data_IF_684975476997
#
_entry.id   IF_684975476997
#
_cell.length_a   1.000
_cell.length_b   1.000
_cell.length_c   1.000
_cell.angle_alpha   90.00
_cell.angle_beta   90.00
_cell.angle_gamma   90.00
#
_symmetry.space_group_name_H-M   'P 1'
#
loop_
_entity.id
_entity.type
_entity.pdbx_description
1 polymer ?
#
# COMPACT_ATOMS: atom_id res chain seq x y z
N UNK A 1 13.32 -23.14 6.60
CA UNK A 1 12.89 -21.87 6.51
C UNK A 1 11.77 -20.92 7.56
N UNK A 2 12.71 -19.80 8.21
CA UNK A 2 12.30 -18.76 9.01
C UNK A 2 11.18 -18.10 8.30
N UNK A 3 10.22 -18.28 9.06
CA UNK A 3 8.92 -17.83 8.72
C UNK A 3 8.62 -16.37 9.36
N UNK A 4 8.45 -15.35 8.76
CA UNK A 4 7.63 -14.03 9.56
C UNK A 4 6.82 -13.65 8.72
N UNK A 5 5.87 -13.85 9.82
CA UNK A 5 4.11 -13.47 10.14
C UNK A 5 3.78 -12.23 10.74
N UNK A 6 2.74 -11.94 10.19
CA UNK A 6 2.35 -10.27 10.74
C UNK A 6 1.89 -10.64 12.26
N UNK A 7 1.90 -9.62 13.10
CA UNK A 7 1.62 -9.43 14.50
C UNK A 7 1.13 -8.07 14.31
N UNK A 8 -0.43 -8.31 15.09
CA UNK A 8 -1.16 -7.35 15.19
C UNK A 8 -1.74 -7.68 16.73
N UNK A 9 -2.34 -6.66 17.92
CA UNK A 9 -3.19 -6.94 18.80
C UNK A 9 -4.02 -5.29 19.13
N UNK A 10 -5.06 -5.61 19.15
CA UNK A 10 -5.90 -4.49 19.73
C UNK A 10 -6.49 -4.31 21.41
N UNK A 11 -6.47 -3.42 22.16
CA UNK A 11 -7.29 -3.14 23.23
C UNK A 11 -8.36 -2.60 23.74
N UNK A 12 -9.09 -2.62 24.41
CA UNK A 12 -9.72 -1.29 24.80
C UNK A 12 -8.99 -0.16 24.68
N UNK A 13 -7.64 -0.07 25.30
CA UNK A 13 -7.16 1.56 25.21
C UNK A 13 -6.24 1.63 24.06
N UNK A 14 -6.86 2.51 23.01
CA UNK A 14 -6.29 2.29 21.73
C UNK A 14 -4.54 2.71 21.69
N UNK A 15 -3.84 3.26 22.94
CA UNK A 15 -2.76 3.20 22.97
C UNK A 15 -1.58 2.41 23.11
N UNK A 16 -2.31 1.24 23.63
CA UNK A 16 -1.98 0.09 23.86
C UNK A 16 -2.04 -0.66 22.19
N UNK A 17 -2.42 -0.56 21.05
CA UNK A 17 -2.19 -0.97 19.92
C UNK A 17 -1.09 -1.06 19.75
N UNK A 18 -1.08 -2.90 18.99
CA UNK A 18 0.26 -2.62 18.18
C UNK A 18 0.13 -3.37 17.21
N UNK A 19 1.22 -3.21 16.60
CA UNK A 19 1.64 -4.22 15.12
C UNK A 19 3.05 -4.02 14.91
N UNK A 20 3.09 -5.92 14.33
CA UNK A 20 4.99 -5.79 14.31
C UNK A 20 4.57 -6.99 13.18
N UNK A 21 5.81 -7.70 13.40
CA UNK A 21 6.44 -8.73 12.31
C UNK A 21 6.92 -10.19 13.53
N UNK A 22 6.47 -11.31 13.52
CA UNK A 22 7.18 -12.47 14.60
C UNK A 22 7.70 -13.00 13.71
N UNK A 23 8.82 -13.58 13.92
CA UNK A 23 9.91 -14.63 12.98
C UNK A 23 9.96 -15.96 14.07
N UNK A 24 9.85 -16.63 13.85
CA UNK A 24 10.24 -18.06 14.26
C UNK A 24 10.84 -18.89 13.68
N UNK A 25 12.49 -19.35 13.69
CA UNK A 25 13.22 -19.98 13.85
C UNK A 25 13.45 -21.82 13.61
N UNK A 26 13.91 -22.51 12.81
CA UNK A 26 13.52 -23.90 13.34
C UNK A 26 13.84 -23.89 14.40
N UNK A 27 15.06 -23.72 14.63
CA UNK A 27 15.55 -24.23 16.16
C UNK A 27 14.89 -23.47 17.60
N UNK A 28 13.44 -22.88 17.13
CA UNK A 28 13.05 -22.63 18.06
C UNK A 28 13.20 -21.04 18.72
N UNK A 29 13.98 -20.11 17.95
CA UNK A 29 14.29 -18.92 18.00
C UNK A 29 13.46 -17.85 17.65
N UNK A 30 12.82 -16.93 18.42
CA UNK A 30 11.78 -15.93 18.17
C UNK A 30 11.94 -14.52 18.09
N UNK A 31 11.76 -13.70 17.36
CA UNK A 31 12.04 -12.50 17.11
C UNK A 31 10.46 -11.47 17.10
N UNK A 32 10.54 -10.90 18.31
CA UNK A 32 8.91 -10.10 17.28
C UNK A 32 9.37 -8.49 17.25
N UNK A 33 9.36 -7.81 16.35
CA UNK A 33 9.27 -6.35 16.22
C UNK A 33 7.77 -6.04 16.18
N UNK A 34 7.49 -4.82 17.18
CA UNK A 34 6.49 -3.95 17.24
C UNK A 34 6.40 -2.74 16.83
N UNK A 35 5.26 -1.97 16.77
CA UNK A 35 4.98 -0.52 16.55
C UNK A 35 3.58 -0.54 17.27
N UNK A 36 3.67 0.43 18.38
CA UNK A 36 2.81 0.89 18.99
C UNK A 36 1.91 1.99 19.16
N UNK A 37 1.22 2.49 18.85
CA UNK A 37 0.18 3.98 19.16
C UNK A 37 0.87 4.64 19.72
N UNK A 38 1.49 4.04 21.33
CA UNK A 38 2.43 4.97 21.64
C UNK A 38 3.72 5.94 21.90
N UNK A 39 3.68 5.17 19.96
CA UNK A 39 5.04 5.73 19.25
C UNK A 39 6.17 5.07 20.25
N UNK A 40 5.95 3.94 20.29
CA UNK A 40 7.10 2.80 20.65
C UNK A 40 7.18 1.81 19.31
N UNK A 41 8.46 1.42 19.47
CA UNK A 41 9.30 0.37 18.61
C UNK A 41 9.61 -0.52 19.51
N UNK A 42 9.70 -1.96 19.54
CA UNK A 42 10.56 -2.79 20.24
C UNK A 42 10.81 -3.36 19.74
N UNK A 43 12.10 -4.33 19.51
CA UNK A 43 12.96 -5.64 19.06
C UNK A 43 13.08 -6.51 20.13
N UNK A 44 12.25 -7.61 20.14
CA UNK A 44 12.31 -8.60 21.63
C UNK A 44 12.78 -9.79 20.54
N UNK A 45 13.68 -10.17 21.35
CA UNK A 45 13.63 -12.10 21.42
C UNK A 45 13.55 -12.71 22.39
N UNK A 46 13.67 -14.41 21.65
CA UNK A 46 13.34 -15.02 23.02
C UNK A 46 13.47 -16.55 22.51
N UNK A 47 12.41 -17.82 22.81
CA UNK A 47 12.43 -18.81 22.61
C UNK A 47 10.97 -19.39 22.81
N UNK A 48 11.01 -20.16 21.33
CA UNK A 48 9.23 -20.81 21.46
C UNK A 48 9.87 -22.04 22.42
N UNK A 49 9.07 -22.48 23.21
CA UNK A 49 8.84 -23.86 24.10
C UNK A 49 7.58 -24.59 23.57
N UNK A 50 6.79 -25.72 23.18
CA UNK A 50 5.71 -26.72 22.96
C UNK A 50 4.60 -25.62 23.52
N UNK A 51 3.98 -24.75 24.59
CA UNK A 51 2.62 -24.21 24.60
C UNK A 51 3.48 -22.34 25.20
N UNK A 52 4.68 -21.98 25.20
CA UNK A 52 5.00 -20.90 25.28
C UNK A 52 6.26 -20.45 24.76
N UNK A 53 5.77 -19.05 24.75
CA UNK A 53 7.04 -18.14 24.09
C UNK A 53 7.17 -16.96 25.08
N UNK A 54 8.25 -17.00 25.21
CA UNK A 54 9.08 -15.73 26.53
C UNK A 54 9.94 -14.84 25.70
N UNK A 55 9.75 -13.52 25.24
CA UNK A 55 10.50 -12.58 24.54
C UNK A 55 11.21 -11.99 25.87
N UNK A 56 11.96 -11.40 25.56
CA UNK A 56 12.71 -10.32 26.35
C UNK A 56 13.14 -9.18 25.04
N UNK A 57 13.21 -7.59 25.43
CA UNK A 57 13.64 -6.79 25.10
C UNK A 57 14.82 -6.28 24.62
N UNK A 58 15.18 -6.69 23.24
CA UNK A 58 16.57 -6.36 22.90
C UNK A 58 17.16 -5.06 22.64
N UNK A 59 16.44 -4.20 22.06
CA UNK A 59 16.63 -2.94 21.69
C UNK A 59 14.85 -2.10 22.02
N UNK A 60 15.04 -1.00 22.04
CA UNK A 60 13.68 -0.52 21.46
C UNK A 60 13.72 1.44 21.58
N UNK A 61 12.89 1.33 20.40
CA UNK A 61 13.16 3.10 19.65
C UNK A 61 11.59 3.47 19.95
N UNK A 62 11.50 4.96 19.69
CA UNK A 62 10.57 6.11 19.60
C UNK A 62 10.11 6.84 18.40
N UNK A 63 9.17 6.81 17.42
CA UNK A 63 8.89 7.74 16.38
C UNK A 63 8.52 9.05 16.95
N UNK A 64 8.28 9.35 17.86
CA UNK A 64 8.37 10.87 18.06
C UNK A 64 9.03 11.44 19.07
N UNK A 65 9.62 13.16 18.98
CA UNK A 65 10.33 14.09 19.31
C UNK A 65 10.07 14.26 21.02
N UNK A 66 9.42 13.18 21.85
CA UNK A 66 9.35 13.86 23.23
C UNK A 66 10.67 13.35 23.92
N UNK A 67 11.19 13.94 25.36
CA UNK A 67 12.16 13.81 26.11
C UNK A 67 11.52 11.86 26.64
N UNK A 68 13.30 11.98 26.67
CA UNK A 68 13.19 10.34 27.51
C UNK A 68 12.19 8.85 27.34
N UNK A 69 12.65 8.19 26.89
CA UNK A 69 11.88 6.46 27.20
C UNK A 69 11.42 6.50 28.50
N UNK A 70 10.29 5.91 29.33
CA UNK A 70 9.45 5.71 29.71
C UNK A 70 10.21 4.26 30.72
N UNK A 71 10.40 3.29 29.49
CA UNK A 71 10.46 2.12 29.09
C UNK A 71 11.97 1.79 29.42
N UNK A 72 12.68 0.95 30.06
CA UNK A 72 13.56 0.44 30.66
C UNK A 72 13.92 -0.81 29.92
N UNK A 73 13.05 -1.64 30.13
CA UNK A 73 12.87 -3.34 30.04
C UNK A 73 11.57 -3.70 29.79
N UNK A 74 11.59 -5.17 29.17
CA UNK A 74 10.38 -5.75 28.47
C UNK A 74 10.77 -6.72 28.40
N UNK A 75 9.40 -7.86 29.07
CA UNK A 75 9.36 -9.18 29.28
C UNK A 75 8.08 -9.57 28.38
N UNK A 76 8.31 -10.48 27.84
CA UNK A 76 6.66 -10.86 27.21
C UNK A 76 6.50 -11.95 27.10
N UNK A 77 5.71 -12.71 27.56
CA UNK A 77 5.39 -14.14 27.47
C UNK A 77 3.70 -14.26 26.82
N UNK A 78 3.42 -15.19 25.93
CA UNK A 78 2.69 -16.16 25.51
C UNK A 78 2.22 -16.98 26.06
N UNK A 79 1.39 -17.42 26.49
CA UNK A 79 1.49 -19.12 26.72
C UNK A 79 -0.22 -19.23 25.72
N UNK A 80 -0.09 -20.46 25.19
CA UNK A 80 -0.36 -20.90 24.43
C UNK A 80 -1.38 -22.25 25.03
N UNK A 81 -2.75 -21.84 25.74
CA UNK A 81 -4.06 -22.67 26.30
C UNK A 81 -4.15 -23.77 25.44
N UNK A 82 -5.02 -23.35 24.59
CA UNK A 82 -5.77 -24.46 23.21
C UNK A 82 -5.74 -23.91 21.89
N UNK A 83 -6.45 -24.19 21.10
CA UNK A 83 -6.37 -24.08 19.77
C UNK A 83 -6.95 -22.80 19.71
N UNK A 84 -7.44 -22.18 20.54
CA UNK A 84 -8.81 -20.83 20.55
C UNK A 84 -8.39 -20.14 21.26
N UNK A 85 -7.76 -20.10 22.39
CA UNK A 85 -7.04 -19.10 23.37
C UNK A 85 -5.61 -19.23 23.65
N UNK A 86 -5.10 -18.02 23.47
CA UNK A 86 -3.65 -17.68 23.60
C UNK A 86 -3.99 -16.57 25.11
N UNK A 87 -3.09 -16.13 25.69
CA UNK A 87 -2.60 -15.32 27.10
C UNK A 87 -1.41 -14.48 26.69
N UNK A 88 -1.82 -13.39 26.28
CA UNK A 88 -0.47 -12.77 26.35
C UNK A 88 -0.08 -11.64 27.67
N UNK A 89 1.04 -11.79 28.71
CA UNK A 89 1.23 -11.51 29.85
C UNK A 89 2.25 -10.35 28.88
N UNK A 90 2.59 -9.29 29.42
CA UNK A 90 3.27 -7.96 29.18
C UNK A 90 3.80 -7.33 30.56
N UNK A 91 4.91 -7.66 30.61
CA UNK A 91 5.59 -7.13 31.98
C UNK A 91 7.01 -6.02 31.95
N UNK A 92 6.95 -5.15 32.54
CA UNK A 92 7.41 -4.10 32.12
C UNK A 92 8.27 -3.06 33.28
N UNK A 93 9.55 -2.92 32.90
CA UNK A 93 10.25 -1.93 33.90
C UNK A 93 9.99 -0.74 33.60
N UNK A 94 9.81 0.87 34.32
CA UNK A 94 10.06 1.90 33.58
C UNK A 94 10.76 2.89 35.00
N UNK A 95 10.97 4.40 33.89
CA UNK A 95 12.52 4.88 35.29
C UNK A 95 11.63 4.84 36.21
N UNK A 96 10.33 5.20 36.34
CA UNK A 96 9.67 5.35 37.67
C UNK A 96 9.37 4.44 38.57
N UNK A 97 9.02 3.18 38.20
CA UNK A 97 8.65 1.88 39.34
C UNK A 97 8.39 1.04 38.18
N UNK A 98 9.01 -0.37 38.49
CA UNK A 98 9.36 -0.56 39.91
C UNK A 98 11.02 -0.53 39.84
N UNK A 99 11.28 -0.42 40.69
CA UNK A 99 13.01 -0.06 40.94
C UNK A 99 13.44 -1.60 40.93
N UNK A 100 13.10 -2.64 41.04
CA UNK A 100 13.73 -4.23 40.93
C UNK A 100 12.55 -4.77 40.39
N UNK A 101 12.99 -5.93 39.07
CA UNK A 101 11.57 -6.59 38.49
C UNK A 101 11.03 -5.41 37.80
N UNK A 102 10.35 -7.05 37.17
CA UNK A 102 9.11 -6.30 36.45
C UNK A 102 7.60 -6.41 36.96
N UNK A 103 6.89 -5.31 36.37
CA UNK A 103 5.58 -4.81 36.71
C UNK A 103 4.66 -6.01 35.84
N UNK A 104 3.70 -6.41 36.21
CA UNK A 104 2.59 -7.15 34.81
C UNK A 104 2.10 -5.84 34.53
N UNK A 105 1.82 -5.66 33.44
CA UNK A 105 1.26 -4.17 32.67
C UNK A 105 0.28 -4.19 32.02
N UNK A 106 0.17 -5.69 31.26
CA UNK A 106 -0.78 -5.83 30.71
C UNK A 106 -1.56 -7.27 30.94
N UNK A 107 -2.44 -8.04 31.01
CA UNK A 107 -2.62 -9.41 30.19
C UNK A 107 -4.02 -9.33 29.81
N UNK A 108 -3.73 -10.02 28.67
CA UNK A 108 -4.43 -10.38 27.14
C UNK A 108 -5.03 -11.15 27.48
N UNK A 109 -6.29 -12.01 27.52
CA UNK A 109 -7.12 -13.56 26.99
C UNK A 109 -8.25 -12.87 25.88
N UNK A 110 -7.87 -13.27 25.22
CA UNK A 110 -8.68 -13.41 23.94
C UNK A 110 -9.62 -14.65 23.35
N UNK A 111 -10.89 -14.62 23.06
CA UNK A 111 -11.26 -15.74 23.34
C UNK A 111 -11.99 -15.97 21.55
N UNK A 112 -11.56 -14.72 20.92
CA UNK A 112 -11.65 -14.41 19.40
C UNK A 112 -10.55 -14.34 18.98
N UNK A 113 -8.66 -15.13 19.94
CA UNK A 113 -7.76 -15.19 19.84
C UNK A 113 -7.94 -16.71 18.95
N UNK A 114 -8.65 -16.89 17.73
CA UNK A 114 -8.43 -17.70 16.28
C UNK A 114 -7.10 -17.80 16.01
N UNK A 115 -6.13 -17.82 16.81
CA UNK A 115 -4.58 -18.87 16.37
C UNK A 115 -5.28 -19.52 14.88
N UNK A 116 -5.29 -18.59 13.68
CA UNK A 116 -4.84 -19.17 12.61
C UNK A 116 -3.74 -19.92 12.27
N UNK A 117 -3.53 -20.64 13.23
CA UNK A 117 -2.69 -21.88 13.69
C UNK A 117 -3.03 -22.97 13.78
N UNK A 118 -2.84 -23.69 12.64
CA UNK A 118 -2.57 -25.48 13.00
C UNK A 118 -4.32 -26.45 12.08
N UNK A 119 -4.71 -25.83 11.56
CA UNK A 119 -5.70 -26.85 10.95
C UNK A 119 -5.90 -25.82 9.07
N UNK A 120 -5.05 -26.37 8.62
CA UNK A 120 -4.76 -26.50 6.88
C UNK A 120 -4.73 -25.10 7.17
N UNK A 121 -3.20 -25.12 6.50
CA UNK A 121 -2.21 -24.56 5.46
C UNK A 121 -2.64 -24.66 3.96
N UNK A 122 -4.04 -24.07 3.61
CA UNK A 122 -4.48 -23.59 2.71
C UNK A 122 -3.37 -22.51 2.29
N UNK A 123 -2.51 -22.64 1.78
CA UNK A 123 -1.18 -21.80 1.22
C UNK A 123 -2.50 -20.13 0.24
N UNK A 124 -2.31 -19.32 1.06
CA UNK A 124 -3.76 -18.25 1.01
C UNK A 124 -2.81 -17.72 -0.24
N UNK A 125 -3.32 -17.13 -1.31
CA UNK A 125 -3.04 -16.27 -2.63
C UNK A 125 -3.81 -15.14 -1.95
N UNK A 126 -3.24 -13.71 -2.29
CA UNK A 126 -3.46 -12.13 -1.96
C UNK A 126 -2.82 -11.95 -3.27
N UNK A 127 -4.33 -10.49 -3.72
CA UNK A 127 -4.03 -9.90 -4.83
C UNK A 127 -3.16 -8.33 -4.70
N UNK A 128 -2.70 -8.61 -5.47
CA UNK A 128 -2.22 -6.69 -5.79
C UNK A 128 -2.95 -5.90 -6.74
N UNK A 129 -3.11 -4.43 -5.99
CA UNK A 129 -4.16 -3.52 -6.83
C UNK A 129 -3.33 -3.01 -6.91
N UNK A 130 -3.01 -2.56 -8.03
CA UNK A 130 -2.38 -0.75 -8.53
C UNK A 130 -3.40 -0.09 -9.21
N UNK A 131 -3.92 0.79 -8.28
CA UNK A 131 -5.04 1.54 -8.07
C UNK A 131 -4.90 3.13 -8.98
N UNK A 132 -4.40 3.25 -10.13
CA UNK A 132 -4.49 4.46 -11.11
C UNK A 132 -5.69 5.15 -11.29
N UNK A 133 -5.35 6.50 -11.65
CA UNK A 133 -6.76 7.26 -11.81
C UNK A 133 -7.29 6.97 -13.51
N UNK A 134 -6.31 6.42 -14.25
CA UNK A 134 -6.86 5.84 -15.85
C UNK A 134 -7.22 4.49 -15.78
N UNK A 135 -5.89 3.73 -15.80
CA UNK A 135 -5.61 2.65 -15.56
C UNK A 135 -5.37 1.88 -13.98
N UNK A 136 -5.93 0.72 -13.61
CA UNK A 136 -5.71 -0.15 -12.71
C UNK A 136 -4.68 -1.31 -13.32
N UNK A 137 -4.10 -1.97 -12.39
CA UNK A 137 -3.27 -3.16 -13.03
C UNK A 137 -3.47 -3.98 -11.57
N UNK A 138 -4.00 -5.57 -12.04
CA UNK A 138 -4.13 -6.40 -11.04
C UNK A 138 -2.64 -7.52 -11.02
N UNK A 139 -2.53 -7.80 -9.67
CA UNK A 139 -1.62 -9.38 -10.07
C UNK A 139 -1.78 -10.61 -8.74
N UNK A 140 -1.70 -11.46 -9.00
CA UNK A 140 -2.05 -12.65 -8.04
C UNK A 140 -0.60 -12.88 -7.02
N UNK A 141 -0.51 -12.83 -6.23
CA UNK A 141 0.80 -13.67 -5.22
C UNK A 141 0.02 -15.01 -4.63
N UNK A 142 1.36 -15.99 -5.23
CA UNK A 142 1.01 -17.20 -4.49
C UNK A 142 2.64 -17.74 -3.96
N UNK A 143 2.53 -17.78 -2.94
CA UNK A 143 3.58 -18.48 -2.04
C UNK A 143 4.18 -18.93 -2.74
N UNK A 144 5.58 -19.26 -3.18
CA UNK A 144 6.47 -19.52 -3.43
C UNK A 144 6.22 -19.90 -5.42
N UNK A 145 5.40 -18.86 -5.64
CA UNK A 145 5.05 -18.13 -7.16
C UNK A 145 5.74 -16.98 -7.36
N UNK A 146 6.40 -16.75 -8.25
CA UNK A 146 6.64 -14.80 -8.89
C UNK A 146 5.25 -14.44 -8.50
N UNK A 147 4.94 -13.24 -8.90
CA UNK A 147 4.09 -12.40 -8.35
C UNK A 147 3.42 -12.27 -10.63
N UNK A 148 2.34 -12.40 -10.59
CA UNK A 148 1.18 -13.06 -11.36
C UNK A 148 0.51 -11.75 -11.94
N UNK A 149 0.65 -10.63 -12.95
CA UNK A 149 -0.48 -10.14 -13.38
C UNK A 149 -1.00 -10.72 -14.27
N UNK A 150 -2.53 -10.46 -13.45
CA UNK A 150 -3.77 -10.94 -14.04
C UNK A 150 -4.37 -9.80 -15.50
N UNK A 151 -4.85 -10.71 -16.09
CA UNK A 151 -5.63 -10.06 -17.56
C UNK A 151 -7.00 -9.89 -17.57
N UNK A 152 -7.39 -8.64 -17.73
CA UNK A 152 -8.67 -8.57 -17.79
C UNK A 152 -9.50 -9.48 -18.37
N UNK A 153 -11.16 -9.32 -18.73
CA UNK A 153 -11.98 -9.62 -18.99
C UNK A 153 -11.69 -9.58 -20.82
N UNK A 154 -11.24 -8.84 -21.66
CA UNK A 154 -10.55 -8.48 -22.77
C UNK A 154 -9.60 -9.20 -22.80
N UNK A 155 -8.79 -9.95 -22.37
CA UNK A 155 -7.37 -10.20 -22.26
C UNK A 155 -6.22 -9.08 -22.14
N UNK A 156 -6.32 -8.27 -21.47
CA UNK A 156 -5.23 -6.64 -21.57
C UNK A 156 -4.81 -6.78 -19.86
N UNK A 157 -3.54 -6.72 -19.89
CA UNK A 157 -3.13 -6.54 -18.88
C UNK A 157 -2.88 -5.02 -17.64
N UNK A 158 -3.94 -4.39 -18.69
CA UNK A 158 -4.23 -2.94 -18.21
C UNK A 158 -5.75 -2.70 -17.71
N UNK A 159 -6.65 -2.58 -16.88
CA UNK A 159 -7.85 -2.17 -17.05
C UNK A 159 -8.60 -0.58 -17.08
N UNK A 160 -9.01 -0.15 -17.66
CA UNK A 160 -9.19 1.10 -17.45
C UNK A 160 -9.98 1.40 -15.76
N UNK A 161 -9.91 2.35 -15.50
CA UNK A 161 -10.56 3.07 -14.57
C UNK A 161 -11.88 3.29 -14.89
N UNK A 162 -12.60 2.82 -15.06
CA UNK A 162 -13.84 3.57 -15.35
C UNK A 162 -15.01 2.62 -14.85
N UNK A 163 -16.21 3.61 -14.47
CA UNK A 163 -17.76 2.47 -14.71
C UNK A 163 -18.58 3.72 -14.83
N UNK A 164 -19.50 2.49 -15.94
CA UNK A 164 -21.11 2.68 -16.30
C UNK A 164 -21.89 2.33 -15.66
N UNK A 165 -22.72 3.31 -15.21
CA UNK A 165 -24.43 2.65 -14.20
C UNK A 165 -25.59 3.16 -15.21
N UNK A 166 -26.21 2.23 -16.28
CA UNK A 166 -26.94 2.43 -16.90
C UNK A 166 -28.41 1.50 -16.84
N UNK A 167 -29.32 1.93 -16.71
CA UNK A 167 -30.75 0.78 -16.42
C UNK A 167 -30.54 -0.19 -15.35
N UNK A 168 -29.71 0.09 -14.18
CA UNK A 168 -29.48 -0.95 -12.97
C UNK A 168 -28.34 -1.39 -13.07
N UNK A 169 -27.94 -1.98 -14.73
CA UNK A 169 -26.58 -2.45 -14.94
C UNK A 169 -25.37 -1.43 -14.76
N UNK A 170 -24.01 -2.22 -14.47
CA UNK A 170 -22.70 -1.87 -14.16
C UNK A 170 -21.89 -2.48 -15.45
N UNK A 171 -21.06 -1.44 -15.82
CA UNK A 171 -20.22 -1.74 -16.79
C UNK A 171 -18.80 -1.81 -16.39
N UNK A 172 -17.37 -1.96 -16.35
CA UNK A 172 -16.37 -2.36 -15.50
C UNK A 172 -15.22 -2.09 -16.40
N UNK A 173 -14.01 -1.07 -16.80
CA UNK A 173 -13.10 -1.49 -17.40
C UNK A 173 -13.56 -0.94 -19.07
N UNK A 174 -12.51 -1.76 -19.85
CA UNK A 174 -12.45 -1.35 -21.28
C UNK A 174 -14.60 -1.43 -21.70
N UNK A 175 -15.34 -2.31 -21.24
CA UNK A 175 -16.87 -2.20 -21.57
C UNK A 175 -17.55 -0.60 -21.60
N UNK A 176 -16.88 -0.23 -19.89
CA UNK A 176 -17.47 0.97 -19.73
C UNK A 176 -16.99 2.25 -20.34
N UNK A 177 -15.54 2.28 -20.33
CA UNK A 177 -14.95 3.04 -21.47
C UNK A 177 -15.40 3.27 -22.60
N UNK A 178 -16.22 2.09 -23.40
CA UNK A 178 -16.53 1.95 -24.71
C UNK A 178 -18.10 2.45 -24.97
N UNK A 179 -18.72 2.36 -23.60
CA UNK A 179 -19.66 3.01 -23.38
C UNK A 179 -19.91 5.04 -23.10
N UNK A 180 -18.67 5.37 -22.92
CA UNK A 180 -18.55 6.35 -22.15
C UNK A 180 -18.96 7.48 -23.57
N UNK A 181 -18.67 6.62 -24.80
CA UNK A 181 -19.20 8.01 -25.09
C UNK A 181 -21.03 7.98 -25.63
N UNK A 182 -21.30 6.76 -25.96
CA UNK A 182 -22.70 6.67 -25.93
C UNK A 182 -23.81 6.87 -24.51
N UNK A 183 -23.06 7.17 -23.73
CA UNK A 183 -23.70 7.17 -22.32
C UNK A 183 -22.73 8.23 -21.27
N UNK A 184 -22.39 9.47 -21.90
CA UNK A 184 -21.23 10.26 -20.89
C UNK A 184 -22.17 10.52 -19.38
N UNK A 185 -23.66 10.60 -19.48
CA UNK A 185 -24.13 10.90 -17.82
C UNK A 185 -23.94 10.53 -17.19
N UNK A 186 -23.46 8.93 -17.87
CA UNK A 186 -23.96 7.54 -16.80
C UNK A 186 -22.41 6.99 -16.65
N UNK A 187 -21.72 7.67 -17.20
CA UNK A 187 -19.76 7.06 -16.84
C UNK A 187 -19.08 7.99 -16.26
N UNK A 188 -18.35 7.38 -15.20
CA UNK A 188 -17.58 7.91 -14.06
C UNK A 188 -15.86 7.68 -14.57
N UNK A 189 -15.16 8.58 -15.04
CA UNK A 189 -13.85 8.65 -15.33
C UNK A 189 -13.04 9.23 -14.23
N UNK A 190 -11.56 8.89 -14.33
CA UNK A 190 -10.67 9.42 -13.59
C UNK A 190 -11.20 10.23 -12.16
N UNK A 191 -12.37 9.53 -11.53
CA UNK A 191 -12.61 9.84 -9.77
C UNK A 191 -11.61 9.36 -9.02
N UNK A 192 -10.82 8.95 -9.03
CA UNK A 192 -10.22 8.29 -7.49
C UNK A 192 -9.20 9.40 -7.24
N UNK A 193 -8.97 10.50 -7.68
CA UNK A 193 -8.47 11.60 -7.10
C UNK A 193 -9.47 12.34 -6.23
N UNK A 194 -10.98 12.28 -6.02
CA UNK A 194 -11.86 13.02 -5.74
C UNK A 194 -11.95 11.86 -3.59
N UNK A 195 -11.66 11.20 -4.07
CA UNK A 195 -12.01 10.00 -2.86
C UNK A 195 -11.26 10.55 -1.48
N UNK A 196 -12.00 10.91 -0.61
CA UNK A 196 -11.79 11.55 0.50
C UNK A 196 -11.48 12.68 0.94
N UNK A 197 -11.90 13.45 -0.26
CA UNK A 197 -11.89 15.06 -0.32
C UNK A 197 -13.01 15.73 0.26
N UNK A 198 -13.09 16.91 0.94
CA UNK A 198 -14.13 17.42 1.18
C UNK A 198 -14.53 18.42 -0.04
N UNK A 199 -16.29 18.77 -0.22
CA UNK A 199 -16.68 19.12 -1.27
C UNK A 199 -15.98 20.23 -1.82
N UNK A 200 -15.63 21.29 -1.20
CA UNK A 200 -15.01 22.28 -1.02
C UNK A 200 -13.67 22.37 -2.05
N UNK A 201 -12.98 21.10 -1.80
CA UNK A 201 -12.02 20.51 -2.12
C UNK A 201 -11.63 21.37 -3.76
N UNK A 202 -10.54 22.43 -4.59
CA UNK A 202 -10.30 22.60 -5.58
C UNK A 202 -10.31 21.65 -6.33
N UNK A 203 -9.77 20.41 -6.31
CA UNK A 203 -10.31 19.32 -6.99
C UNK A 203 -11.43 18.99 -7.72
N UNK A 204 -12.48 18.86 -6.74
CA UNK A 204 -13.68 18.72 -6.78
C UNK A 204 -14.46 19.78 -8.08
N UNK A 205 -14.35 20.92 -8.00
CA UNK A 205 -14.45 21.96 -9.01
C UNK A 205 -13.91 22.05 -10.40
N UNK A 206 -12.60 21.80 -10.12
CA UNK A 206 -12.44 21.28 -11.60
C UNK A 206 -12.10 19.86 -12.37
N UNK A 207 -12.76 18.69 -11.51
CA UNK A 207 -13.74 17.84 -12.31
C UNK A 207 -14.55 18.13 -12.87
N UNK A 208 -15.49 18.91 -11.98
CA UNK A 208 -16.70 19.27 -12.58
C UNK A 208 -16.62 20.05 -13.96
N UNK A 209 -15.40 20.93 -14.60
CA UNK A 209 -15.57 21.31 -15.02
C UNK A 209 -14.63 20.46 -16.37
N UNK A 210 -13.92 19.54 -16.07
CA UNK A 210 -13.72 18.02 -16.84
C UNK A 210 -15.27 17.65 -17.32
N UNK A 211 -16.13 17.68 -16.85
CA UNK A 211 -16.97 16.57 -16.65
C UNK A 211 -18.29 17.19 -16.53
N UNK A 212 -18.67 17.96 -17.19
CA UNK A 212 -20.14 18.69 -16.72
C UNK A 212 -21.01 18.39 -16.92
N UNK A 213 -21.63 17.24 -17.81
CA UNK A 213 -22.58 16.37 -17.54
C UNK A 213 -22.70 15.52 -16.65
N UNK A 214 -21.73 15.30 -15.86
CA UNK A 214 -21.68 14.59 -14.28
C UNK A 214 -22.14 15.59 -12.98
N UNK A 215 -23.03 14.97 -12.69
CA UNK A 215 -23.69 15.89 -11.19
C UNK A 215 -23.36 15.57 -9.91
N UNK A 216 -22.47 16.66 -9.13
CA UNK A 216 -21.55 16.01 -7.98
C UNK A 216 -22.39 17.16 -7.07
N UNK A 217 -22.73 16.35 -5.63
CA UNK A 217 -23.52 17.23 -4.81
C UNK A 217 -22.76 17.10 -3.57
N UNK A 218 -22.75 17.93 -2.12
CA UNK A 218 -22.17 17.60 -0.86
C UNK A 218 -22.78 16.38 -0.33
N UNK A 219 -22.21 15.60 0.49
CA UNK A 219 -22.95 14.74 1.60
C UNK A 219 -23.25 15.19 2.64
N UNK A 220 -24.19 15.37 2.78
CA UNK A 220 -24.61 16.35 4.32
C UNK A 220 -23.95 15.68 5.69
N UNK A 221 -23.82 14.47 5.55
CA UNK A 221 -23.09 13.60 6.70
C UNK A 221 -21.78 13.30 6.73
N UNK A 222 -21.19 13.80 5.65
CA UNK A 222 -19.53 13.23 5.46
C UNK A 222 -18.90 14.31 4.97
N UNK A 223 -19.60 15.45 4.22
CA UNK A 223 -18.63 16.46 3.91
C UNK A 223 -18.08 16.10 2.67
N UNK A 224 -18.10 14.79 2.12
CA UNK A 224 -17.09 14.52 0.63
C UNK A 224 -18.06 14.64 -0.40
N UNK A 225 -18.50 14.49 -1.28
CA UNK A 225 -18.57 14.43 -2.99
C UNK A 225 -19.77 12.99 -2.68
N UNK A 226 -20.85 13.19 -3.28
CA UNK A 226 -21.86 12.19 -4.00
C UNK A 226 -21.89 12.19 -5.81
N UNK A 227 -22.11 11.14 -6.11
CA UNK A 227 -22.72 11.27 -7.68
C UNK A 227 -24.01 11.30 -7.60
N UNK A 228 -24.42 12.47 -8.24
CA UNK A 228 -26.10 11.80 -8.40
C UNK A 228 -26.07 11.04 -9.67
N UNK A 229 -26.42 10.29 -10.09
CA UNK A 229 -27.01 8.65 -10.85
C UNK A 229 -28.53 8.38 -10.74
N UNK A 230 -29.26 8.04 -12.00
CA UNK A 230 -30.21 7.36 -12.10
C UNK A 230 -30.70 6.53 -11.40
N UNK A 231 -30.00 5.76 -10.41
CA UNK A 231 -30.02 5.19 -8.91
C UNK A 231 -30.05 5.75 -7.95
N UNK A 232 -30.24 7.39 -7.92
CA UNK A 232 -29.95 8.11 -6.74
C UNK A 232 -28.48 8.73 -6.48
N UNK A 233 -28.20 9.10 -5.43
CA UNK A 233 -27.49 9.53 -4.65
C UNK A 233 -26.11 8.37 -4.13
N UNK A 234 -25.02 8.37 -5.08
CA UNK A 234 -24.03 7.40 -4.41
C UNK A 234 -23.19 8.13 -3.84
N UNK A 235 -22.16 7.55 -2.92
CA UNK A 235 -21.22 8.24 -2.37
C UNK A 235 -19.81 7.73 -3.14
N UNK A 236 -18.52 8.63 -2.93
CA UNK A 236 -17.24 8.27 -3.75
C UNK A 236 -16.81 6.46 -3.44
N UNK A 237 -16.63 7.00 -2.70
CA UNK A 237 -16.51 4.84 -1.55
C UNK A 237 -17.03 4.03 -2.39
N UNK A 238 -18.42 4.19 -2.55
CA UNK A 238 -19.02 3.40 -3.44
C UNK A 238 -18.77 3.12 -4.55
N UNK A 239 -19.08 4.46 -5.20
CA UNK A 239 -18.17 3.58 -6.58
C UNK A 239 -16.76 3.50 -6.32
N UNK A 240 -16.29 3.69 -5.46
CA UNK A 240 -14.68 2.80 -5.29
C UNK A 240 -14.87 1.37 -5.47
N UNK A 241 -16.15 1.20 -4.42
CA UNK A 241 -15.79 0.08 -3.92
C UNK A 241 -16.95 -1.06 -5.23
N UNK A 242 -17.48 -0.63 -5.63
CA UNK A 242 -17.53 -1.57 -7.12
C UNK A 242 -16.98 -1.46 -8.04
N UNK A 243 -16.01 -1.05 -8.17
CA UNK A 243 -14.31 -0.80 -8.97
C UNK A 243 -13.84 -2.14 -8.42
N UNK A 244 -13.38 -1.83 -7.08
CA UNK A 244 -12.88 -2.78 -6.72
C UNK A 244 -13.53 -4.41 -6.76
N UNK A 245 -15.01 -4.12 -6.15
CA UNK A 245 -15.28 -5.73 -6.41
C UNK A 245 -15.46 -6.13 -7.60
N UNK A 246 -15.30 -5.47 -9.06
CA UNK A 246 -15.10 -5.87 -10.24
C UNK A 246 -13.07 -6.63 -10.87
N UNK A 247 -12.35 -5.53 -9.59
CA UNK A 247 -11.13 -6.19 -9.63
C UNK A 247 -10.78 -7.41 -9.05
N UNK A 248 -11.61 -7.63 -7.93
CA UNK A 248 -11.64 -8.73 -7.33
C UNK A 248 -12.14 -10.29 -8.00
N UNK A 249 -13.35 -9.51 -8.35
CA UNK A 249 -13.87 -11.06 -9.39
C UNK A 249 -13.05 -11.07 -10.84
N UNK A 250 -12.17 -10.40 -11.24
CA UNK A 250 -11.18 -10.88 -11.97
C UNK A 250 -10.13 -11.64 -11.47
N UNK A 251 -9.21 -10.95 -10.50
CA UNK A 251 -8.38 -12.09 -9.97
C UNK A 251 -9.09 -13.27 -9.46
N UNK A 252 -10.05 -13.24 -8.73
CA UNK A 252 -10.63 -14.81 -8.63
C UNK A 252 -11.05 -15.48 -10.02
N UNK A 253 -12.04 -15.19 -10.35
CA UNK A 253 -11.85 -15.61 -11.89
C UNK A 253 -10.51 -16.41 -12.58
N UNK A 254 -9.13 -15.71 -12.59
CA UNK A 254 -8.27 -16.30 -12.57
C UNK A 254 -7.50 -17.12 -12.07
N UNK A 255 -7.68 -17.08 -10.53
CA UNK A 255 -7.25 -18.01 -9.29
C UNK A 255 -7.80 -18.78 -9.38
N UNK A 256 -9.28 -19.12 -9.71
CA UNK A 256 -10.16 -20.26 -10.06
C UNK A 256 -10.70 -20.69 -8.63
N UNK A 257 -10.17 -19.55 -7.46
CA UNK A 257 -10.34 -19.59 -5.86
C UNK A 257 -10.87 -18.62 -5.49
N UNK A 258 -11.65 -18.07 -4.29
CA UNK A 258 -11.43 -16.69 -3.86
C UNK A 258 -10.50 -16.54 -3.32
N UNK A 259 -10.41 -15.06 -3.23
CA UNK A 259 -8.93 -14.05 -3.20
C UNK A 259 -9.32 -13.35 -2.39
N UNK A 260 -9.61 -13.11 -0.94
CA UNK A 260 -10.16 -11.98 0.04
C UNK A 260 -9.07 -10.72 0.24
N UNK A 261 -7.55 -11.48 0.23
CA UNK A 261 -6.79 -10.37 1.15
C UNK A 261 -6.15 -9.90 -0.02
N UNK A 262 -5.77 -8.20 0.26
CA UNK A 262 -5.22 -7.36 -0.85
C UNK A 262 -4.39 -6.38 -0.39
N UNK A 263 -3.23 -6.05 -0.95
CA UNK A 263 -2.32 -5.00 -0.84
C UNK A 263 -2.80 -4.18 -1.80
N UNK A 264 -3.02 -2.47 -2.08
CA UNK A 264 -3.08 -2.09 -2.68
C UNK A 264 -2.61 -0.81 -2.84
N UNK A 265 -1.58 -0.32 -4.08
CA UNK A 265 -1.26 0.51 -4.33
C UNK A 265 -1.34 1.89 -4.90
N UNK A 266 -1.31 3.22 -3.98
CA UNK A 266 -1.87 4.65 -4.07
C UNK A 266 -0.96 5.77 -4.04
N UNK A 267 -1.53 6.61 -4.52
CA UNK A 267 -0.34 7.72 -4.92
C UNK A 267 0.36 7.99 -3.28
N UNK A 268 1.56 8.72 -3.48
CA UNK A 268 2.19 8.68 -1.90
C UNK A 268 1.75 9.90 -1.37
N UNK A 269 1.58 10.36 -1.70
CA UNK A 269 0.79 12.08 -0.91
C UNK A 269 -0.75 11.81 -0.78
N UNK A 270 -1.29 10.71 -0.88
CA UNK A 270 -2.64 10.72 0.11
C UNK A 270 -2.42 10.45 1.53
N UNK A 271 -3.38 11.15 1.99
CA UNK A 271 -3.41 11.90 3.74
C UNK A 271 -3.90 10.50 3.99
N UNK A 272 -4.40 11.11 5.41
CA UNK A 272 -5.18 10.53 6.11
C UNK A 272 -7.16 9.90 5.66
N UNK A 273 -7.68 10.75 5.34
CA UNK A 273 -9.16 11.15 5.04
C UNK A 273 -8.95 9.89 3.73
N UNK A 274 -8.58 10.03 2.68
CA UNK A 274 -8.08 9.79 1.24
C UNK A 274 -7.93 8.09 1.69
N UNK A 275 -6.75 7.78 2.28
CA UNK A 275 -6.55 6.75 3.19
C UNK A 275 -7.90 5.70 3.53
N UNK A 276 -8.57 6.68 4.19
CA UNK A 276 -9.76 5.55 5.29
C UNK A 276 -10.97 5.64 4.17
N UNK A 277 -10.40 6.62 2.65
CA UNK A 277 -11.71 6.59 2.03
C UNK A 277 -12.02 4.87 1.41
N UNK A 278 -10.66 4.83 0.76
CA UNK A 278 -10.09 3.39 0.11
C UNK A 278 -10.42 2.35 1.64
N UNK A 279 -10.23 2.51 2.12
CA UNK A 279 -10.17 1.29 3.44
C UNK A 279 -11.13 0.68 3.94
N UNK A 280 -12.86 1.65 3.41
CA UNK A 280 -13.99 2.04 3.61
C UNK A 280 -14.66 1.24 2.45
N UNK A 281 -14.14 1.62 0.53
CA UNK A 281 -14.30 1.18 0.00
C UNK A 281 -14.17 -0.18 -0.46
N UNK A 282 -12.92 -0.32 -0.03
CA UNK A 282 -12.01 -2.10 0.34
C UNK A 282 -13.11 -3.11 0.97
N UNK A 283 -13.12 -2.40 2.14
CA UNK A 283 -14.55 -3.18 3.43
C UNK A 283 -16.05 -3.48 2.57
N UNK A 284 -16.45 -2.73 1.94
CA UNK A 284 -17.64 -2.64 1.02
C UNK A 284 -17.18 -3.66 0.24
N UNK A 285 -16.54 -3.45 -0.86
CA UNK A 285 -16.08 -4.59 -1.51
C UNK A 285 -15.79 -5.84 -1.25
N UNK A 286 -15.66 -6.33 -0.09
CA UNK A 286 -15.04 -7.41 0.46
C UNK A 286 -14.02 -7.46 0.98
N UNK A 287 -13.11 -6.82 0.31
CA UNK A 287 -11.72 -6.76 0.26
C UNK A 287 -10.84 -6.90 1.90
N UNK A 288 -10.06 -8.05 2.18
CA UNK A 288 -9.28 -7.95 3.81
C UNK A 288 -8.29 -7.53 2.90
N UNK A 289 -8.26 -5.72 2.98
CA UNK A 289 -7.02 -4.95 2.73
C UNK A 289 -5.35 -5.26 4.08
N UNK A 290 -4.83 -6.16 3.65
CA UNK A 290 -3.47 -6.48 4.41
C UNK A 290 -2.81 -4.79 4.87
N UNK A 291 -2.46 -3.95 3.47
CA UNK A 291 -1.81 -2.74 3.19
C UNK A 291 -2.41 -1.94 2.31
N UNK A 292 -2.16 -0.34 2.40
CA UNK A 292 -1.78 0.31 1.45
C UNK A 292 -0.58 0.89 1.31
N UNK A 293 0.06 0.78 0.32
CA UNK A 293 1.18 0.97 -0.36
C UNK A 293 1.41 1.91 -1.09
N UNK A 294 2.99 3.43 -0.96
CA UNK A 294 2.94 4.13 -1.86
C UNK A 294 3.09 3.40 -3.41
N UNK A 295 2.63 4.09 -4.36
CA UNK A 295 2.97 3.63 -5.42
C UNK A 295 4.45 3.69 -5.93
N UNK A 296 4.76 4.72 -5.75
CA UNK A 296 6.55 4.94 -5.79
C UNK A 296 7.13 3.95 -4.96
N UNK A 297 6.85 3.56 -4.01
CA UNK A 297 7.50 2.65 -2.58
C UNK A 297 7.33 0.81 -3.62
N UNK A 298 6.39 0.78 -4.06
CA UNK A 298 5.96 -0.37 -4.70
C UNK A 298 6.81 -1.04 -6.00
N UNK A 299 6.53 0.46 -6.60
CA UNK A 299 7.75 0.24 -7.89
C UNK A 299 8.96 0.39 -7.61
N UNK A 300 9.25 0.69 -6.58
CA UNK A 300 10.99 0.57 -6.40
C UNK A 300 11.30 -1.11 -5.38
N UNK A 301 9.91 -1.21 -4.79
CA UNK A 301 9.95 -3.12 -4.45
C UNK A 301 10.21 -3.49 -5.66
N UNK A 302 8.58 -3.15 -6.50
CA UNK A 302 9.33 -4.39 -7.88
C UNK A 302 10.29 -4.23 -8.68
N UNK A 303 10.93 -3.49 -9.19
CA UNK A 303 12.69 -2.96 -8.85
C UNK A 303 13.54 -3.91 -7.77
N UNK A 304 13.34 -3.69 -6.75
CA UNK A 304 14.41 -4.67 -5.86
C UNK A 304 14.64 -5.70 -6.01
N UNK A 305 13.05 -6.39 -6.15
CA UNK A 305 12.73 -7.94 -6.33
C UNK A 305 13.47 -8.67 -7.99
N UNK A 306 13.56 -7.47 -8.76
CA UNK A 306 14.17 -8.24 -9.91
C UNK A 306 15.18 -7.92 -10.38
N UNK A 307 15.74 -6.86 -9.79
CA UNK A 307 17.03 -6.38 -9.99
C UNK A 307 17.71 -7.01 -8.29
N UNK A 308 17.62 -7.74 -7.66
CA UNK A 308 18.26 -8.67 -6.45
C UNK A 308 19.61 -8.82 -6.52
N UNK A 309 19.74 -8.80 -7.91
CA UNK A 309 21.60 -9.10 -8.17
C UNK A 309 22.51 -7.88 -8.35
N UNK A 310 21.53 -6.78 -8.26
CA UNK A 310 22.33 -5.56 -8.70
C UNK A 310 22.47 -4.75 -7.76
N UNK A 311 21.30 -5.05 -6.40
CA UNK A 311 21.72 -4.31 -4.83
C UNK A 311 22.88 -5.05 -4.25
N UNK A 312 24.02 -4.16 -3.97
CA UNK A 312 25.16 -4.23 -2.98
C UNK A 312 24.81 -3.93 -1.46
N UNK A 313 25.72 -4.48 -0.80
CA UNK A 313 25.84 -3.93 1.08
C UNK A 313 26.32 -2.21 0.64
N UNK A 314 26.78 -1.57 -0.15
CA UNK A 314 26.49 -0.30 -0.70
C UNK A 314 24.92 0.39 -0.63
N UNK A 315 24.97 1.30 -0.36
CA UNK A 315 23.80 2.15 -0.40
C UNK A 315 23.46 2.78 -1.64
N UNK A 316 22.25 1.99 -2.94
CA UNK A 316 22.29 2.51 -3.82
C UNK A 316 21.24 3.96 -3.70
N UNK A 317 21.14 5.10 -4.39
CA UNK A 317 19.83 5.66 -4.32
C UNK A 317 19.39 6.08 -5.36
N UNK A 318 18.07 5.61 -5.71
CA UNK A 318 17.51 5.55 -7.35
C UNK A 318 16.09 6.52 -7.01
N UNK A 319 16.10 7.62 -7.96
CA UNK A 319 14.44 8.41 -8.34
C UNK A 319 13.91 7.07 -9.41
N UNK A 320 12.26 6.88 -8.64
CA UNK A 320 11.47 6.60 -9.21
C UNK A 320 10.59 7.86 -9.82
N UNK A 321 10.86 8.20 -10.72
CA UNK A 321 9.87 9.31 -11.73
C UNK A 321 8.81 8.34 -12.37
N UNK A 322 7.57 9.18 -11.70
CA UNK A 322 5.90 8.83 -12.05
C UNK A 322 4.95 9.81 -12.85
N UNK A 323 5.04 9.89 -14.10
CA UNK A 323 3.97 10.84 -15.12
C UNK A 323 2.72 9.85 -15.26
N UNK A 324 1.87 9.75 -14.35
CA UNK A 324 0.48 8.88 -14.73
C UNK A 324 -0.75 9.93 -15.32
N UNK A 325 -1.83 10.09 -15.32
CA UNK A 325 -2.94 10.66 -16.10
C UNK A 325 -3.10 12.15 -15.43
N UNK A 326 -3.15 12.03 -14.34
CA UNK A 326 -3.61 13.05 -13.56
C UNK A 326 -2.55 13.61 -12.82
N UNK A 327 -1.17 13.06 -12.48
CA UNK A 327 -0.60 13.42 -11.36
C UNK A 327 0.87 13.10 -11.58
N UNK A 328 2.19 14.00 -11.05
CA UNK A 328 3.30 13.46 -11.17
C UNK A 328 3.91 13.23 -10.06
N UNK A 329 4.69 12.15 -9.72
CA UNK A 329 5.44 12.30 -8.25
C UNK A 329 6.57 11.82 -8.79
N UNK A 330 7.37 12.30 -7.60
CA UNK A 330 9.02 12.00 -7.80
C UNK A 330 9.23 10.82 -6.28
N UNK A 331 9.95 9.70 -5.86
CA UNK A 331 9.86 8.90 -4.87
C UNK A 331 11.44 8.76 -4.42
N UNK A 332 12.19 9.23 -3.91
CA UNK A 332 13.55 9.20 -4.06
C UNK A 332 13.89 7.84 -2.94
N UNK A 333 14.26 6.68 -3.25
CA UNK A 333 14.39 5.73 -2.36
C UNK A 333 16.23 5.22 -2.68
N UNK A 334 16.36 4.27 -1.12
CA UNK A 334 17.67 3.87 -1.17
C UNK A 334 17.35 2.34 -0.96
N UNK A 335 18.30 1.43 -1.62
CA UNK A 335 18.25 0.31 -2.18
C UNK A 335 19.34 -0.19 -1.21
N UNK A 336 19.77 -1.70 -0.53
CA UNK A 336 21.06 -2.09 0.04
C UNK A 336 20.52 -3.73 0.32
N UNK A 337 21.56 -4.00 0.35
CA UNK A 337 21.71 -5.09 1.13
C UNK A 337 22.01 -5.17 2.55
N UNK A 338 21.45 -5.73 3.48
CA UNK A 338 21.25 -5.19 5.00
C UNK A 338 22.01 -7.27 5.50
N UNK A 339 22.98 -6.49 6.39
CA UNK A 339 23.09 -8.00 6.95
C UNK A 339 23.00 -8.02 8.54
N UNK A 340 22.77 -7.70 9.37
CA UNK A 340 22.02 -7.81 10.78
C UNK A 340 23.39 -8.11 11.28
N UNK A 341 24.53 -9.12 10.89
CA UNK A 341 25.78 -9.48 11.74
C UNK A 341 26.94 -8.41 12.14
N UNK A 342 26.75 -7.30 11.38
CA UNK A 342 27.94 -6.23 10.98
C UNK A 342 27.68 -5.40 11.90
N UNK A 343 26.75 -4.96 12.81
CA UNK A 343 26.64 -4.06 13.60
C UNK A 343 26.41 -4.39 15.32
N UNK A 344 27.82 -5.57 16.03
CA UNK A 344 28.05 -5.47 17.60
C UNK A 344 29.38 -4.66 17.65
N UNK A 345 29.09 -3.13 17.71
CA UNK A 345 30.17 -2.82 18.36
C UNK A 345 31.11 -3.64 19.32
N UNK A 346 32.15 -4.12 19.21
CA UNK A 346 33.40 -5.10 20.40
C UNK A 346 32.90 -4.20 21.56
N UNK A 347 32.30 -4.18 22.80
CA UNK A 347 32.36 -3.56 23.97
C UNK A 347 33.86 -3.39 24.19
N UNK A 348 34.75 -2.22 24.40
CA UNK A 348 35.73 -2.49 24.56
C UNK A 348 35.51 -2.85 26.18
N UNK A 349 36.37 -4.03 26.71
CA UNK A 349 36.12 -4.47 27.86
C UNK A 349 37.41 -3.69 28.55
N UNK A 350 37.50 -3.27 29.58
CA UNK A 350 38.55 -2.67 30.59
C UNK A 350 38.90 -4.07 31.04
N UNK A 351 39.97 -3.82 30.92
CA UNK A 351 40.52 -4.63 31.57
C UNK A 351 42.31 -3.87 31.96
N UNK A 352 41.78 -4.22 33.17
CA UNK A 352 43.30 -3.56 33.94
C UNK A 352 44.89 -3.95 33.95
N UNK A 353 45.78 -3.48 33.83
CA UNK A 353 46.91 -3.76 34.13
C UNK A 353 47.46 -5.03 34.67
N UNK A 354 48.39 -6.02 34.15
CA UNK A 354 49.32 -6.13 34.78
C UNK A 354 50.14 -7.48 33.98
N UNK A 355 51.37 -6.88 33.12
CA UNK A 355 52.76 -7.12 33.32
C UNK A 355 53.08 -8.67 32.64
N UNK A 356 53.81 -9.23 31.45
CA UNK A 356 54.95 -9.98 31.02
C UNK A 356 54.45 -10.98 30.47
N UNK A 357 55.54 -10.98 29.87
CA UNK A 357 56.43 -12.00 28.95
C UNK A 357 56.07 -12.79 27.65
N UNK A 358 56.84 -12.88 26.63
CA UNK A 358 56.84 -13.95 25.30
C UNK A 358 56.43 -15.08 25.63
N UNK A 359 55.34 -15.96 24.51
CA UNK A 359 55.61 -16.82 23.48
C UNK A 359 55.02 -16.90 23.08
N UNK A 360 55.20 -17.68 21.17
CA UNK A 360 54.32 -17.57 20.22
C UNK A 360 53.84 -19.37 20.04
N UNK A 361 52.42 -19.05 20.06
CA UNK A 361 51.64 -20.36 20.06
C UNK A 361 50.24 -20.19 19.11
N UNK A 362 50.83 -20.07 17.90
CA UNK A 362 49.34 -20.50 16.91
C UNK A 362 48.02 -20.92 17.30
N UNK A 363 46.91 -20.45 17.85
CA UNK A 363 45.40 -20.76 18.04
C UNK A 363 44.91 -20.40 16.83
N UNK A 364 43.60 -21.38 16.75
CA UNK A 364 43.35 -22.11 15.24
C UNK A 364 42.36 -20.81 14.91
N UNK A 365 42.01 -20.94 13.75
CA UNK A 365 40.87 -20.30 13.26
C UNK A 365 39.77 -20.29 13.47
N UNK A 366 38.96 -20.09 14.30
CA UNK A 366 37.38 -19.89 14.97
C UNK A 366 36.73 -18.92 13.64
N UNK A 367 36.59 -20.25 12.58
CA UNK A 367 35.50 -19.90 11.55
C UNK A 367 33.71 -19.91 11.80
N UNK A 368 33.63 -18.50 12.56
CA UNK A 368 31.86 -18.69 13.39
C UNK A 368 31.39 -18.54 11.87
N UNK A 369 31.03 -19.69 11.24
CA UNK A 369 30.14 -19.37 10.30
C UNK A 369 28.91 -18.51 10.59
N UNK A 370 28.69 -17.02 10.45
CA UNK A 370 27.38 -16.59 10.15
C UNK A 370 26.39 -16.85 9.27
N UNK A 371 25.38 -17.03 9.84
CA UNK A 371 24.18 -17.63 9.08
C UNK A 371 22.80 -17.36 8.70
N UNK A 372 22.83 -15.80 8.30
CA UNK A 372 22.25 -14.80 7.40
C UNK A 372 22.53 -14.16 6.25
N UNK A 373 21.64 -14.36 5.32
CA UNK A 373 21.40 -14.01 4.26
C UNK A 373 21.11 -12.48 3.98
N UNK A 374 22.03 -12.30 3.14
CA UNK A 374 22.00 -10.69 2.94
C UNK A 374 20.26 -10.91 2.61
N UNK A 375 19.80 -9.78 3.35
CA UNK A 375 18.11 -9.18 2.84
C UNK A 375 18.04 -7.87 2.36
N UNK A 376 17.31 -7.56 1.29
CA UNK A 376 17.12 -6.55 0.47
C UNK A 376 16.46 -5.16 1.74
N UNK A 377 16.79 -4.37 1.75
CA UNK A 377 16.24 -3.26 2.44
C UNK A 377 16.26 -2.14 1.54
N UNK A 378 14.64 -1.71 1.36
CA UNK A 378 14.28 -0.61 0.82
C UNK A 378 13.84 0.81 1.67
N UNK A 379 14.72 2.15 1.84
CA UNK A 379 14.32 3.25 2.29
C UNK A 379 13.62 4.08 1.60
N UNK A 380 12.44 4.71 1.99
CA UNK A 380 12.04 5.84 1.33
C UNK A 380 12.47 7.27 1.62
N UNK A 381 13.36 7.72 1.29
CA UNK A 381 14.32 9.09 1.43
C UNK A 381 13.41 10.37 1.33
N UNK A 382 13.07 10.05 0.19
CA UNK A 382 12.19 11.40 -0.05
C UNK A 382 10.86 11.03 -0.49
N UNK A 383 9.88 12.03 -0.77
CA UNK A 383 8.51 12.02 -1.55
C UNK A 383 8.56 13.60 -2.68
N UNK A 384 8.05 14.10 -4.02
CA UNK A 384 7.22 14.98 -3.99
C UNK A 384 6.63 14.87 -5.08
N UNK A 385 5.42 15.98 -5.62
CA UNK A 385 4.72 15.49 -6.37
C UNK A 385 3.79 16.85 -7.04
N UNK A 386 3.16 16.53 -7.81
CA UNK A 386 2.23 17.88 -8.30
C UNK A 386 1.16 16.88 -8.50
N UNK A 387 0.04 16.95 -8.07
CA UNK A 387 -1.44 16.58 -7.88
C UNK A 387 -2.39 17.20 -9.53
N UNK A 388 -1.90 18.16 -10.15
CA UNK A 388 -2.66 18.85 -11.33
C UNK A 388 -1.96 19.07 -12.39
N UNK A 389 -0.67 17.96 -12.42
CA UNK A 389 -0.31 17.66 -13.93
C UNK A 389 -0.18 16.42 -14.34
N UNK A 390 -0.29 15.93 -15.50
CA UNK A 390 0.11 14.76 -16.16
C UNK A 390 -0.88 14.42 -17.36
N UNK A 391 -0.68 13.42 -17.74
CA UNK A 391 -1.26 12.79 -18.94
C UNK A 391 -2.49 13.45 -19.53
N UNK A 392 -3.76 13.50 -18.79
CA UNK A 392 -5.04 14.02 -18.93
C UNK A 392 -5.18 15.37 -19.39
N UNK A 393 -3.91 16.03 -18.80
CA UNK A 393 -3.67 17.53 -18.69
C UNK A 393 -3.43 17.68 -20.10
N UNK A 394 -2.30 16.75 -20.70
CA UNK A 394 -2.15 17.45 -22.02
C UNK A 394 -3.20 16.95 -23.15
N UNK A 395 -3.54 15.79 -22.79
CA UNK A 395 -5.19 15.03 -23.43
C UNK A 395 -6.13 16.49 -23.70
N UNK A 396 -6.26 16.97 -22.10
CA UNK A 396 -7.17 18.27 -22.58
C UNK A 396 -6.98 19.62 -23.34
N UNK A 397 -5.68 19.16 -23.91
CA UNK A 397 -5.25 20.78 -24.23
C UNK A 397 -5.02 20.41 -26.06
N UNK A 398 -4.88 18.96 -26.33
CA UNK A 398 -5.01 18.59 -27.57
C UNK A 398 -6.46 18.57 -28.09
N UNK A 399 -7.48 18.28 -26.90
CA UNK A 399 -9.09 18.34 -27.13
C UNK A 399 -9.14 19.74 -27.30
N UNK A 400 -8.81 20.56 -26.81
CA UNK A 400 -9.03 22.47 -26.87
C UNK A 400 -8.91 22.62 -27.85
N UNK A 401 -7.79 22.12 -28.31
CA UNK A 401 -7.05 22.30 -29.80
C UNK A 401 -8.21 21.56 -31.07
N UNK A 402 -7.98 20.54 -30.53
CA UNK A 402 -8.83 20.08 -32.02
C UNK A 402 -10.59 20.55 -32.06
N UNK A 403 -10.92 21.23 -31.13
CA UNK A 403 -12.37 22.13 -30.57
C UNK A 403 -12.08 23.55 -31.24
N UNK A 404 -11.29 24.11 -31.22
CA UNK A 404 -10.54 25.20 -31.78
C UNK A 404 -10.60 25.14 -33.93
N UNK A 405 -9.88 24.51 -33.97
CA UNK A 405 -9.86 23.93 -35.08
C UNK A 405 -11.54 23.19 -35.85
N UNK A 406 -12.15 22.91 -35.08
CA UNK A 406 -13.66 22.63 -35.50
C UNK A 406 -14.27 23.79 -36.02
N UNK A 407 -13.93 24.77 -34.85
CA UNK A 407 -15.10 25.93 -35.04
C UNK A 407 -14.45 26.70 -36.05
N UNK A 408 -13.18 26.99 -36.80
CA UNK A 408 -12.99 27.85 -37.56
C UNK A 408 -13.46 27.01 -38.89
N UNK A 409 -13.53 25.53 -39.14
CA UNK A 409 -13.51 24.79 -39.70
C UNK A 409 -14.85 25.18 -40.02
N UNK A 410 -15.67 25.01 -39.23
CA UNK A 410 -17.35 25.09 -39.33
C UNK A 410 -18.10 26.38 -38.51
N UNK A 411 -17.34 27.16 -39.12
CA UNK A 411 -18.07 28.62 -38.47
C UNK A 411 -19.57 29.11 -38.52
N UNK A 412 -19.83 28.26 -39.57
CA UNK A 412 -21.45 28.29 -39.86
C UNK A 412 -22.11 27.37 -38.97
N UNK A 413 -21.80 26.59 -38.03
CA UNK A 413 -22.86 26.06 -37.05
C UNK A 413 -23.57 26.97 -36.00
N UNK A 414 -24.66 26.96 -36.08
CA UNK A 414 -24.89 27.45 -34.73
C UNK A 414 -24.87 26.82 -33.38
N UNK A 415 -25.10 25.49 -33.29
CA UNK A 415 -24.31 25.15 -31.65
C UNK A 415 -23.04 24.56 -31.46
N UNK A 416 -22.31 25.10 -30.16
CA UNK A 416 -21.02 24.69 -30.13
C UNK A 416 -21.27 23.33 -29.55
N UNK A 417 -20.04 22.43 -30.26
CA UNK A 417 -19.33 21.01 -30.13
C UNK A 417 -19.11 20.58 -28.55
N UNK A 418 -18.69 22.19 -27.85
CA UNK A 418 -18.29 22.03 -26.50
C UNK A 418 -19.70 21.64 -26.04
N UNK A 419 -21.00 22.09 -25.85
CA UNK A 419 -22.00 21.90 -25.20
C UNK A 419 -22.83 20.10 -25.69
N UNK A 420 -22.13 19.44 -26.64
CA UNK A 420 -22.58 18.21 -27.05
C UNK A 420 -21.63 17.26 -25.66
N UNK A 421 -22.32 16.59 -24.94
CA UNK A 421 -21.16 15.17 -24.40
C UNK A 421 -20.68 14.64 -24.92
N UNK A 422 -22.01 13.99 -26.01
CA UNK A 422 -20.79 12.55 -26.93
C UNK A 422 -20.16 13.22 -27.95
N UNK A 423 -20.26 14.32 -28.43
CA UNK A 423 -19.22 14.65 -28.95
C UNK A 423 -17.97 15.24 -28.09
N UNK A 424 -18.21 15.80 -27.11
CA UNK A 424 -16.58 16.04 -26.28
C UNK A 424 -16.57 14.41 -25.80
N UNK A 425 -17.04 13.51 -25.65
CA UNK A 425 -16.62 12.26 -25.54
C UNK A 425 -15.50 11.94 -25.91
N UNK A 426 -16.20 11.95 -27.45
CA UNK A 426 -15.48 11.43 -28.94
C UNK A 426 -14.19 12.35 -29.37
N UNK A 427 -14.38 13.21 -28.49
CA UNK A 427 -12.87 14.50 -29.15
C UNK A 427 -11.59 13.89 -27.86
N UNK A 428 -12.47 14.04 -26.58
CA UNK A 428 -11.68 13.42 -25.76
C UNK A 428 -11.05 12.07 -25.96
N UNK A 429 -11.76 10.85 -26.24
CA UNK A 429 -11.36 9.74 -27.05
C UNK A 429 -9.67 10.11 -28.17
N UNK A 430 -10.05 10.93 -28.86
CA UNK A 430 -9.11 10.39 -30.18
C UNK A 430 -7.93 11.97 -30.06
N UNK A 431 -8.04 12.89 -29.27
CA UNK A 431 -7.26 13.44 -28.56
C UNK A 431 -6.35 12.50 -27.43
N UNK A 432 -6.53 12.05 -27.09
CA UNK A 432 -5.95 10.71 -26.24
C UNK A 432 -5.05 9.99 -27.34
N UNK A 433 -5.50 9.06 -27.90
CA UNK A 433 -5.28 8.91 -29.38
C UNK A 433 -4.27 9.50 -30.30
N UNK A 434 -4.20 10.73 -30.66
CA UNK A 434 -3.39 11.73 -31.01
C UNK A 434 -2.01 12.09 -30.21
N UNK A 435 -2.01 12.11 -29.18
CA UNK A 435 -1.23 12.35 -27.73
C UNK A 435 -0.56 10.85 -27.84
N UNK A 436 -1.10 9.46 -27.70
CA UNK A 436 -0.31 8.48 -28.25
C UNK A 436 0.60 8.07 -29.65
N UNK A 437 -0.19 8.68 -30.51
CA UNK A 437 0.38 8.12 -31.77
C UNK A 437 1.68 9.11 -32.01
N UNK A 438 1.54 10.42 -31.27
CA UNK A 438 2.41 11.73 -31.67
C UNK A 438 3.43 11.28 -30.06
N UNK A 439 3.45 9.97 -29.82
CA UNK A 439 4.37 9.93 -28.95
C UNK A 439 5.83 8.86 -29.99
N UNK A 440 5.17 8.49 -30.50
CA UNK A 440 6.37 7.63 -31.50
C UNK A 440 6.51 8.21 -33.14
N UNK A 441 5.35 9.14 -33.34
CA UNK A 441 5.78 9.82 -35.10
C UNK A 441 5.94 11.20 -34.72
N UNK A 442 6.25 11.66 -35.97
CA UNK A 442 5.98 13.61 -35.78
C UNK A 442 5.01 14.39 -36.48
N UNK A 443 3.84 13.16 -37.00
CA UNK A 443 2.39 13.95 -37.68
C UNK A 443 1.86 12.67 -37.32
N UNK A 444 -0.20 12.93 -37.13
CA UNK A 444 -0.89 12.22 -37.01
C UNK A 444 -1.81 13.12 -37.70
N UNK A 445 -3.06 12.39 -38.36
CA UNK A 445 -4.43 12.86 -38.69
C UNK A 445 -5.88 12.70 -37.40
N UNK A 446 -6.12 13.73 -37.43
CA UNK A 446 -7.39 13.38 -36.31
C UNK A 446 -8.73 13.91 -36.60
#
# INVERSE_FOLDING_TARGET
MTIARAWSHSTKDHFHDEWGFITVEPNGNATLMTAGNNGFTTYEVGEVTRNKMILTLKDIGRISFSRDLPVEDLRRTFIKHDDTYMEQILEMRTATHPRLGYLEHTRVGDKDFSLKFLKDASVRSAMSIDLGVEFMKMALVKPGVPMETILNRESQRKTPFALTIRNDERFFGDEALKKAISAPKQTFLFFLDLVGKPFEDPAISDYQKRFPHLVLKKNEQRGSVDFVTDAGQLPIETLLAMVLTNARAEVEAYAGNPVKDAVIAIPGFFGISERRAIEAAAKIAGINLIRLLSAGASAALNYGVFHFKDITDQPSTYLIYDVGSTKVQSTLVRLQLYNESLQIPAQETNSTETSSAETNKTAPATTTKTSGEPQPRLEVVGHGFDANLGGLHLTLKVRDYLIQQFRKQHSNLKDDIAENPQAMAKLLKEAGKVKQVLSANTETFA
#
